data_IF_446835282608
#
_entry.id   IF_446835282608
#
_cell.length_a   1.000
_cell.length_b   1.000
_cell.length_c   1.000
_cell.angle_alpha   90.00
_cell.angle_beta   90.00
_cell.angle_gamma   90.00
#
_symmetry.space_group_name_H-M   'P 1'
#
loop_
_entity.id
_entity.type
_entity.pdbx_description
1 polymer ?
#
# COMPACT_ATOMS: atom_id res chain seq x y z
N UNK A 1 18.29 0.83 14.71
CA UNK A 1 17.40 0.64 15.78
C UNK A 1 17.55 1.63 17.18
N UNK A 2 16.84 1.65 18.08
CA UNK A 2 17.48 2.56 19.38
C UNK A 2 18.38 1.01 20.21
N UNK A 3 18.01 -0.10 20.02
CA UNK A 3 18.47 -1.24 20.97
C UNK A 3 17.94 -1.67 21.98
N UNK A 4 16.54 -0.95 22.08
CA UNK A 4 15.57 -0.74 23.64
C UNK A 4 15.14 -2.64 23.11
N UNK A 5 15.63 -3.61 23.31
CA UNK A 5 14.83 -4.66 22.54
C UNK A 5 14.77 -5.91 23.51
N UNK A 6 14.07 -5.73 25.20
CA UNK A 6 14.26 -6.21 26.60
C UNK A 6 12.35 -6.16 26.81
N UNK A 7 12.30 -7.58 27.51
CA UNK A 7 10.60 -6.98 27.94
C UNK A 7 11.24 -6.82 29.65
N UNK A 8 10.93 -5.86 29.94
CA UNK A 8 11.02 -5.50 31.79
C UNK A 8 9.92 -5.66 32.24
N UNK A 9 10.01 -5.82 33.34
CA UNK A 9 9.05 -5.27 34.29
C UNK A 9 8.89 -4.61 35.51
N UNK A 10 8.24 -4.10 36.02
CA UNK A 10 7.98 -3.00 36.80
C UNK A 10 7.76 -3.11 38.24
N UNK A 11 8.46 -2.75 39.29
CA UNK A 11 8.27 -2.74 40.63
C UNK A 11 7.99 -1.80 41.12
N UNK A 12 7.07 -1.65 41.94
CA UNK A 12 6.89 -0.09 42.81
C UNK A 12 7.68 -0.56 43.58
N UNK A 13 8.02 1.33 43.89
CA UNK A 13 9.19 1.35 44.65
C UNK A 13 7.90 1.95 46.18
N UNK A 14 8.22 2.11 47.19
CA UNK A 14 7.68 2.56 48.30
C UNK A 14 7.47 4.36 48.83
N UNK A 15 8.79 5.12 48.19
CA UNK A 15 8.94 6.03 47.45
C UNK A 15 7.50 6.53 46.70
N UNK A 16 6.82 5.74 46.05
CA UNK A 16 5.59 6.18 44.84
C UNK A 16 6.49 6.15 43.65
N UNK A 17 7.67 5.92 43.44
CA UNK A 17 8.53 5.61 42.40
C UNK A 17 8.06 4.15 41.43
N UNK A 18 8.19 3.79 40.41
CA UNK A 18 8.44 3.18 39.39
C UNK A 18 9.23 2.15 38.85
N UNK A 19 10.59 1.27 39.53
CA UNK A 19 11.45 0.45 38.25
C UNK A 19 11.37 -0.40 37.52
N UNK A 20 11.44 -0.13 36.35
CA UNK A 20 11.35 -1.13 35.10
C UNK A 20 13.34 -1.80 34.85
N UNK A 21 13.16 -2.82 35.38
CA UNK A 21 14.37 -3.85 35.14
C UNK A 21 13.76 -4.99 33.80
N UNK A 22 13.96 -5.06 32.93
CA UNK A 22 14.87 -5.72 32.02
C UNK A 22 14.94 -7.36 32.18
N UNK A 23 13.72 -7.92 32.00
CA UNK A 23 14.03 -9.29 32.75
C UNK A 23 14.58 -10.52 31.40
N UNK A 24 14.20 -9.94 30.14
CA UNK A 24 14.14 -10.91 29.33
C UNK A 24 14.71 -10.24 28.24
N UNK A 25 15.60 -10.65 27.13
CA UNK A 25 16.02 -10.47 25.90
C UNK A 25 14.74 -11.26 25.01
N UNK A 26 14.64 -10.04 23.64
CA UNK A 26 14.33 -10.58 22.84
C UNK A 26 14.91 -11.16 21.55
N UNK A 27 14.50 -12.19 20.75
CA UNK A 27 14.94 -12.62 20.31
C UNK A 27 14.32 -12.97 18.76
N UNK A 28 14.96 -12.81 17.43
CA UNK A 28 14.99 -13.01 16.28
C UNK A 28 14.35 -13.98 15.75
N UNK A 29 13.69 -14.54 14.81
CA UNK A 29 12.78 -15.83 14.23
C UNK A 29 13.85 -16.73 14.37
N UNK A 30 15.24 -16.42 13.99
CA UNK A 30 16.55 -17.68 13.82
C UNK A 30 16.61 -17.50 15.59
N UNK A 31 16.51 -17.42 16.84
CA UNK A 31 16.45 -17.17 18.14
C UNK A 31 17.68 -16.75 18.59
N UNK A 32 18.36 -15.62 17.28
CA UNK A 32 19.50 -14.77 18.02
C UNK A 32 18.80 -14.10 18.56
N UNK A 33 19.34 -13.36 19.70
CA UNK A 33 18.87 -12.38 20.80
C UNK A 33 19.47 -10.55 20.27
N UNK A 34 18.00 -9.89 19.95
CA UNK A 34 18.97 -8.65 19.63
C UNK A 34 19.30 -7.88 20.79
N UNK A 35 20.39 -7.79 20.01
CA UNK A 35 21.67 -6.73 20.75
C UNK A 35 20.50 -5.66 21.64
N UNK A 36 21.28 -5.60 22.60
CA UNK A 36 21.05 -4.34 23.01
C UNK A 36 21.55 -2.65 22.38
N UNK A 37 22.33 -2.94 21.60
CA UNK A 37 22.78 -1.40 20.74
C UNK A 37 22.27 -1.48 19.23
N UNK A 38 20.67 -2.18 19.12
CA UNK A 38 19.95 -2.65 18.25
C UNK A 38 20.42 -2.94 16.93
N UNK A 39 18.97 -3.24 16.05
CA UNK A 39 19.60 -3.82 14.78
C UNK A 39 20.01 -2.66 14.02
N UNK A 40 20.90 -2.77 13.14
CA UNK A 40 21.11 -2.28 11.52
C UNK A 40 20.11 -2.59 10.30
N UNK A 41 19.35 -1.57 9.96
CA UNK A 41 18.73 -2.51 8.67
C UNK A 41 19.74 -2.56 7.47
N UNK A 42 19.13 -3.54 6.57
CA UNK A 42 19.96 -4.11 5.41
C UNK A 42 19.80 -2.52 4.11
N UNK A 43 18.55 -2.49 4.53
CA UNK A 43 18.60 -0.72 3.57
C UNK A 43 18.43 0.02 4.15
N UNK A 44 18.60 1.22 4.31
CA UNK A 44 18.30 2.45 5.22
C UNK A 44 17.87 3.53 4.04
N UNK A 45 16.57 4.12 4.21
CA UNK A 45 15.53 4.64 3.28
C UNK A 45 15.27 5.66 4.03
N UNK A 46 15.82 7.03 3.88
CA UNK A 46 15.44 8.45 4.14
C UNK A 46 13.74 9.13 3.72
N UNK A 47 13.27 9.07 4.50
CA UNK A 47 12.46 9.72 4.42
C UNK A 47 12.33 10.86 4.91
N UNK A 48 11.32 11.93 4.58
CA UNK A 48 10.85 13.08 5.37
C UNK A 48 9.65 13.00 6.72
N UNK A 49 9.95 12.84 7.62
CA UNK A 49 9.06 12.58 9.14
C UNK A 49 7.47 12.87 8.86
N UNK A 50 7.80 14.68 8.49
CA UNK A 50 6.16 14.63 8.66
C UNK A 50 5.14 14.69 7.13
N UNK A 51 6.04 13.85 5.97
CA UNK A 51 5.11 13.57 5.08
C UNK A 51 5.09 11.94 4.86
N UNK A 52 5.62 11.43 6.23
CA UNK A 52 5.54 9.77 6.41
C UNK A 52 4.51 9.82 7.50
N UNK A 53 4.62 10.58 8.77
CA UNK A 53 3.09 11.41 9.61
C UNK A 53 1.83 11.42 9.09
N UNK A 54 1.63 12.72 7.67
CA UNK A 54 0.68 12.44 6.61
C UNK A 54 -0.32 11.69 6.12
N UNK A 55 0.93 10.77 5.32
CA UNK A 55 0.76 9.78 4.49
C UNK A 55 -0.27 8.33 5.94
N UNK A 56 0.42 8.41 7.30
CA UNK A 56 -0.12 7.57 8.00
C UNK A 56 -1.18 8.27 8.39
N UNK A 57 -1.71 9.05 8.79
CA UNK A 57 -2.68 9.71 8.99
C UNK A 57 -3.64 9.39 7.97
N UNK A 58 -3.89 10.03 7.00
CA UNK A 58 -4.87 9.78 5.66
C UNK A 58 -4.83 8.69 5.65
N UNK A 59 -4.01 7.07 5.78
CA UNK A 59 -4.43 5.93 5.56
C UNK A 59 -5.48 5.35 6.91
N UNK A 60 -5.03 5.77 8.29
CA UNK A 60 -5.99 5.51 9.36
C UNK A 60 -7.36 6.25 9.18
N UNK A 61 -7.36 7.69 8.22
CA UNK A 61 -8.54 8.54 7.89
C UNK A 61 -9.36 7.80 6.69
N UNK A 62 -8.70 7.16 6.02
CA UNK A 62 -9.19 7.15 4.36
C UNK A 62 -9.82 5.59 4.25
N UNK A 63 -8.95 4.60 4.81
CA UNK A 63 -8.89 3.40 5.41
C UNK A 63 -10.40 1.98 5.74
N UNK A 64 -11.22 3.59 6.19
CA UNK A 64 -12.71 2.78 6.69
C UNK A 64 -13.58 3.68 5.72
N UNK A 65 -13.56 4.27 4.41
CA UNK A 65 -14.08 5.06 3.90
C UNK A 65 -13.73 4.62 2.26
N UNK A 66 -13.55 3.29 1.99
CA UNK A 66 -13.21 3.53 0.46
C UNK A 66 -13.95 1.99 0.03
N UNK A 67 -14.59 1.06 0.58
CA UNK A 67 -15.43 0.45 -0.46
C UNK A 67 -16.94 0.49 -0.71
N UNK A 68 -17.59 1.14 -0.30
CA UNK A 68 -18.89 1.69 -0.50
C UNK A 68 -19.46 3.19 -0.88
N UNK A 69 -18.07 4.07 -1.34
CA UNK A 69 -18.15 5.49 -1.22
C UNK A 69 -18.45 5.65 -3.03
N UNK A 70 -18.93 4.68 -3.55
CA UNK A 70 -18.86 5.32 -4.86
C UNK A 70 -20.83 5.04 -5.34
N UNK A 71 -21.74 5.70 -4.04
CA UNK A 71 -22.97 5.41 -3.87
C UNK A 71 -23.62 6.62 -4.13
N UNK A 72 -23.13 6.98 -3.16
CA UNK A 72 -23.80 8.37 -2.54
C UNK A 72 -23.38 10.20 -3.36
N UNK A 73 -22.90 9.96 -4.36
CA UNK A 73 -22.61 10.97 -5.36
C UNK A 73 -23.47 10.87 -6.49
N UNK A 74 -24.73 10.01 -6.92
CA UNK A 74 -25.35 9.74 -8.03
C UNK A 74 -26.95 10.48 -7.31
N UNK A 75 -27.01 10.94 -6.31
CA UNK A 75 -28.27 11.22 -6.22
C UNK A 75 -28.78 12.91 -5.95
N UNK A 76 -28.34 13.53 -6.53
CA UNK A 76 -27.60 15.44 -6.92
C UNK A 76 -27.29 15.28 -8.02
N UNK A 77 -28.36 15.35 -8.65
CA UNK A 77 -28.56 16.08 -10.14
C UNK A 77 -29.42 15.66 -11.06
N UNK A 78 -30.61 16.00 -11.00
CA UNK A 78 -32.23 16.14 -11.24
C UNK A 78 -31.75 17.67 -12.27
N UNK A 79 -32.06 17.47 -13.66
CA UNK A 79 -32.32 18.62 -14.79
C UNK A 79 -31.57 18.68 -15.58
N UNK A 80 -30.83 18.16 -16.84
CA UNK A 80 -30.33 18.85 -18.01
C UNK A 80 -30.41 17.62 -18.87
N UNK A 81 -31.83 17.47 -19.98
CA UNK A 81 -32.01 16.52 -20.83
C UNK A 81 -30.63 16.51 -22.28
N UNK A 82 -30.39 15.13 -23.00
CA UNK A 82 -30.40 15.62 -24.32
C UNK A 82 -29.23 14.03 -24.04
N UNK A 83 -29.89 12.73 -25.22
CA UNK A 83 -29.58 11.83 -26.10
C UNK A 83 -27.99 10.83 -25.77
N UNK A 84 -28.47 10.04 -25.88
CA UNK A 84 -28.10 8.91 -26.47
C UNK A 84 -26.70 7.64 -25.51
N UNK A 85 -27.13 6.98 -25.37
CA UNK A 85 -26.33 5.32 -25.18
C UNK A 85 -24.37 5.91 -25.24
N UNK A 86 -24.16 5.92 -23.93
CA UNK A 86 -23.04 5.35 -23.39
C UNK A 86 -22.84 4.48 -22.21
N UNK A 87 -23.31 3.31 -22.26
CA UNK A 87 -23.09 1.77 -21.63
C UNK A 87 -21.61 1.75 -22.00
N UNK A 88 -21.04 2.59 -21.84
CA UNK A 88 -19.46 1.88 -20.94
C UNK A 88 -19.07 1.78 -19.86
N UNK A 89 -20.21 1.55 -19.20
CA UNK A 89 -20.00 0.96 -17.71
C UNK A 89 -20.11 -0.67 -18.03
N UNK A 90 -19.55 -1.59 -17.56
CA UNK A 90 -19.19 -2.93 -17.49
C UNK A 90 -20.55 -3.76 -17.77
N UNK A 91 -20.86 -3.87 -18.57
CA UNK A 91 -22.65 -5.20 -17.95
C UNK A 91 -22.51 -5.73 -17.03
N UNK A 92 -22.74 -6.08 -16.11
CA UNK A 92 -22.67 -7.16 -15.16
C UNK A 92 -23.71 -8.33 -16.13
N UNK A 93 -21.99 -9.16 -16.64
CA UNK A 93 -22.57 -10.20 -17.67
C UNK A 93 -23.34 -11.21 -16.16
N UNK A 94 -24.30 -12.11 -16.65
CA UNK A 94 -24.39 -12.89 -15.81
C UNK A 94 -24.22 -14.13 -16.81
N UNK A 95 -24.89 -15.64 -15.72
CA UNK A 95 -23.73 -16.32 -16.24
C UNK A 95 -24.72 -17.41 -17.85
N UNK A 96 -26.08 -16.69 -17.84
CA UNK A 96 -26.59 -16.57 -19.13
C UNK A 96 -25.94 -15.98 -20.65
N UNK A 97 -25.48 -15.04 -20.22
CA UNK A 97 -24.70 -14.01 -20.87
C UNK A 97 -23.34 -14.72 -21.21
N UNK A 98 -22.65 -15.00 -20.33
CA UNK A 98 -21.67 -16.09 -20.68
C UNK A 98 -21.70 -16.96 -21.53
N UNK A 99 -22.31 -17.66 -21.52
CA UNK A 99 -22.90 -18.96 -21.72
C UNK A 99 -23.52 -18.86 -23.30
N UNK A 100 -24.02 -17.49 -24.01
CA UNK A 100 -24.26 -17.34 -25.09
C UNK A 100 -22.81 -16.81 -25.91
N UNK A 101 -22.24 -16.01 -24.83
CA UNK A 101 -20.70 -15.41 -25.50
C UNK A 101 -20.08 -16.66 -25.84
N UNK A 102 -19.88 -17.58 -25.28
CA UNK A 102 -19.10 -18.87 -25.01
C UNK A 102 -19.68 -19.22 -26.52
N UNK A 103 -21.25 -19.84 -27.02
CA UNK A 103 -21.60 -20.33 -28.03
C UNK A 103 -21.32 -19.31 -29.01
N UNK A 104 -20.88 -18.36 -29.39
CA UNK A 104 -20.92 -17.22 -30.27
C UNK A 104 -19.73 -17.26 -30.70
N UNK A 105 -18.46 -17.57 -30.01
CA UNK A 105 -17.40 -17.63 -30.41
C UNK A 105 -16.79 -16.29 -29.56
N UNK A 106 -17.06 -15.24 -29.13
CA UNK A 106 -16.61 -14.23 -28.48
C UNK A 106 -15.51 -14.31 -27.43
N UNK A 107 -14.52 -14.57 -27.90
CA UNK A 107 -13.62 -14.23 -26.08
C UNK A 107 -13.20 -13.05 -25.65
N UNK A 108 -13.64 -12.63 -24.26
CA UNK A 108 -13.73 -11.38 -23.37
C UNK A 108 -12.24 -10.82 -23.51
N UNK A 109 -11.27 -11.35 -24.18
CA UNK A 109 -9.22 -11.28 -23.72
C UNK A 109 -8.94 -10.49 -25.00
N UNK A 110 -9.90 -10.67 -26.08
CA UNK A 110 -9.11 -9.44 -27.29
C UNK A 110 -8.86 -8.21 -27.17
N UNK A 111 -9.79 -7.73 -26.60
CA UNK A 111 -9.12 -6.53 -26.14
C UNK A 111 -7.57 -6.37 -25.35
N UNK A 112 -6.86 -6.75 -26.17
CA UNK A 112 -5.30 -6.89 -25.76
C UNK A 112 -4.89 -5.51 -25.85
N UNK A 113 -4.90 -4.83 -24.35
CA UNK A 113 -3.50 -3.87 -24.03
C UNK A 113 -3.00 -3.51 -25.35
N UNK A 114 -2.85 -2.55 -25.90
CA UNK A 114 -2.28 -1.03 -26.58
C UNK A 114 -1.30 -0.84 -25.05
N UNK A 115 0.03 -1.16 -25.74
CA UNK A 115 1.09 -0.38 -25.23
C UNK A 115 1.16 0.59 -25.93
N UNK A 116 0.34 1.87 -25.94
CA UNK A 116 0.55 2.91 -25.35
C UNK A 116 1.29 3.45 -24.77
N UNK A 117 2.80 3.56 -24.76
CA UNK A 117 3.81 4.81 -24.02
C UNK A 117 3.08 6.16 -23.91
N UNK A 118 2.52 6.21 -22.82
CA UNK A 118 1.25 7.60 -22.30
C UNK A 118 1.52 7.66 -20.71
N UNK A 119 2.42 8.25 -20.33
CA UNK A 119 2.02 8.30 -18.43
C UNK A 119 0.87 9.05 -18.48
N UNK A 120 -0.25 8.34 -17.81
CA UNK A 120 -1.46 8.69 -17.42
C UNK A 120 -0.95 10.43 -16.56
N UNK A 121 -1.18 11.57 -17.30
CA UNK A 121 -1.42 12.61 -16.39
C UNK A 121 -2.33 12.48 -15.25
N UNK A 122 -1.89 12.90 -14.10
CA UNK A 122 -2.75 12.25 -12.48
C UNK A 122 -4.02 12.87 -12.93
N UNK A 123 -5.06 12.11 -13.45
CA UNK A 123 -6.69 12.35 -13.08
C UNK A 123 -6.30 12.38 -11.65
N UNK A 124 -7.47 13.70 -11.33
CA UNK A 124 -8.04 14.28 -10.23
C UNK A 124 -9.06 13.41 -9.65
N UNK A 125 -8.79 11.36 -9.19
CA UNK A 125 -9.56 10.92 -8.68
C UNK A 125 -8.63 9.62 -8.39
N UNK A 126 -8.39 9.54 -7.31
CA UNK A 126 -8.49 7.93 -6.47
C UNK A 126 -7.27 6.88 -6.76
N UNK A 127 -5.38 7.91 -6.71
CA UNK A 127 -4.17 6.61 -5.95
C UNK A 127 -4.81 6.52 -4.66
N UNK A 128 -4.32 5.45 -4.34
CA UNK A 128 -4.35 5.14 -2.86
C UNK A 128 -3.40 6.05 -2.26
N UNK A 129 -3.31 6.39 -1.21
CA UNK A 129 -2.47 7.13 -0.64
C UNK A 129 -1.08 6.15 -0.59
N UNK A 130 0.16 6.93 -1.25
CA UNK A 130 1.47 6.19 -1.94
C UNK A 130 2.02 6.04 -0.78
N UNK A 131 1.80 4.99 0.29
CA UNK A 131 3.26 4.81 0.99
C UNK A 131 5.13 5.80 0.93
N UNK A 132 5.07 7.04 1.30
CA UNK A 132 6.52 7.63 0.65
C UNK A 132 7.72 6.55 1.09
N UNK A 133 8.00 5.54 2.19
CA UNK A 133 8.95 4.93 2.46
C UNK A 133 8.62 3.79 1.30
N UNK A 134 7.84 3.43 1.21
CA UNK A 134 7.17 2.35 -0.34
C UNK A 134 7.96 2.60 -1.48
N UNK A 135 7.47 3.64 -2.38
CA UNK A 135 7.94 4.40 -2.85
C UNK A 135 9.43 4.57 -2.80
N UNK A 136 10.06 5.07 -2.02
CA UNK A 136 11.61 5.46 -2.05
C UNK A 136 12.01 3.28 -2.33
N UNK A 137 11.83 2.75 -1.15
CA UNK A 137 12.10 1.75 -1.31
C UNK A 137 12.29 0.97 -2.68
N UNK A 138 10.59 1.52 -3.91
CA UNK A 138 11.16 0.82 -4.96
C UNK A 138 11.90 1.33 -5.69
N UNK A 139 12.12 3.13 -5.62
CA UNK A 139 13.45 3.64 -6.30
C UNK A 139 14.29 3.26 -6.48
N UNK A 140 15.06 2.39 -4.65
CA UNK A 140 16.04 2.13 -4.40
C UNK A 140 16.32 0.62 -4.96
N UNK A 141 15.46 0.06 -5.25
CA UNK A 141 15.27 -1.36 -5.88
C UNK A 141 15.13 -1.21 -7.35
N UNK A 142 14.72 -0.32 -8.19
CA UNK A 142 15.08 -0.39 -9.76
C UNK A 142 16.19 0.79 -9.46
N UNK A 143 16.86 1.42 -9.19
CA UNK A 143 18.40 1.42 -8.98
C UNK A 143 19.22 0.53 -9.22
N UNK A 144 19.23 -0.56 -8.04
CA UNK A 144 20.09 -1.61 -8.16
C UNK A 144 19.75 -2.70 -8.93
N UNK A 145 18.65 -2.67 -9.89
CA UNK A 145 18.45 -3.77 -11.15
C UNK A 145 18.80 -3.23 -11.94
N UNK A 146 19.37 -1.31 -12.09
CA UNK A 146 19.82 -0.75 -13.62
C UNK A 146 21.88 -1.19 -12.56
N UNK A 147 21.98 -1.34 -11.72
CA UNK A 147 23.44 -1.15 -11.46
C UNK A 147 24.11 -3.04 -11.08
N UNK A 148 23.44 -3.33 -11.95
CA UNK A 148 24.03 -5.36 -12.37
C UNK A 148 25.50 -4.84 -12.66
N UNK A 149 26.44 -5.61 -11.79
CA UNK A 149 27.64 -5.10 -12.42
C UNK A 149 28.16 -6.50 -13.72
N UNK A 150 28.85 -5.19 -14.37
CA UNK A 150 29.48 -6.37 -15.73
C UNK A 150 30.49 -6.87 -14.77
N UNK A 151 30.15 -8.63 -14.51
CA UNK A 151 31.13 -9.61 -14.13
C UNK A 151 32.11 -9.56 -14.96
N UNK A 152 33.07 -9.08 -14.86
CA UNK A 152 34.62 -9.19 -15.60
C UNK A 152 34.87 -10.65 -15.36
N UNK A 153 35.12 -11.38 -16.45
CA UNK A 153 35.74 -12.69 -16.54
C UNK A 153 37.25 -12.83 -17.35
#
# INVERSE_FOLDING_TARGET
TAGQAAVAREFPLKSGGRLLIASQPVSTGDGKAIPASGLTPDILVTVDPERERSSLEDFLRGGAASTNSVELAARKGVLSGGVTNRASGRRRLNEADLVRMQKEGKRPDSDSVALGSESPAPGPGGGLPADPVFLRGLDLLKGLAVVRPARGH
#
